data_IF_272625352222
#
_entry.id   IF_272625352222
#
_cell.length_a   1.000
_cell.length_b   1.000
_cell.length_c   1.000
_cell.angle_alpha   90.00
_cell.angle_beta   90.00
_cell.angle_gamma   90.00
#
_symmetry.space_group_name_H-M   'P 1'
#
loop_
_entity.id
_entity.type
_entity.pdbx_description
1 polymer ?
#
# COMPACT_ATOMS: atom_id res chain seq x y z
N UNK A 1 4.32 -5.75 25.25
CA UNK A 1 5.52 -5.22 24.19
C UNK A 1 4.67 -4.26 23.41
N UNK A 2 5.19 -3.04 23.50
CA UNK A 2 5.47 -2.24 22.42
C UNK A 2 6.13 -1.44 21.90
N UNK A 3 5.69 -1.98 20.23
CA UNK A 3 6.53 -2.21 19.17
C UNK A 3 6.73 -0.30 19.07
N UNK A 4 8.85 -0.61 19.65
CA UNK A 4 8.99 0.76 18.59
C UNK A 4 9.11 1.07 17.53
N UNK A 5 8.02 1.88 16.96
CA UNK A 5 7.44 1.99 15.28
C UNK A 5 8.84 3.03 14.60
N UNK A 6 9.69 3.64 15.31
CA UNK A 6 10.77 4.52 15.01
C UNK A 6 11.53 3.95 14.72
N UNK A 7 12.01 4.13 13.50
CA UNK A 7 13.78 3.59 12.37
C UNK A 7 14.81 3.87 13.66
N UNK A 8 15.48 3.32 14.05
CA UNK A 8 16.53 3.80 14.68
C UNK A 8 17.23 4.90 13.66
N UNK A 9 18.21 5.51 14.52
CA UNK A 9 18.50 6.43 14.32
C UNK A 9 19.85 5.94 12.94
N UNK A 10 20.23 5.19 12.83
CA UNK A 10 20.77 4.20 11.80
C UNK A 10 20.40 4.18 10.09
N UNK A 11 18.93 4.23 10.64
CA UNK A 11 18.37 3.75 8.90
C UNK A 11 18.31 5.16 8.45
N UNK A 12 19.23 4.33 7.47
CA UNK A 12 19.41 5.25 5.59
C UNK A 12 18.13 5.00 4.91
N UNK A 13 17.15 5.56 5.13
CA UNK A 13 15.48 5.06 4.01
C UNK A 13 16.13 5.15 2.44
N UNK A 14 17.56 6.06 1.96
CA UNK A 14 17.83 6.30 0.77
C UNK A 14 18.32 5.29 -0.16
N UNK A 15 19.02 4.83 0.46
CA UNK A 15 20.36 3.38 0.84
C UNK A 15 19.49 1.99 0.73
N UNK A 16 18.69 2.00 1.60
CA UNK A 16 17.12 1.25 1.54
C UNK A 16 16.54 1.50 0.25
N UNK A 17 15.85 2.11 -0.11
CA UNK A 17 14.88 2.83 -1.53
C UNK A 17 16.10 2.32 -2.74
N UNK A 18 17.07 2.67 -2.89
CA UNK A 18 18.03 2.38 -3.91
C UNK A 18 18.47 1.17 -3.55
N UNK A 19 17.91 -0.50 -3.13
CA UNK A 19 18.88 -1.35 -3.04
C UNK A 19 17.20 -2.33 -3.35
N UNK A 20 16.62 -1.53 -2.94
CA UNK A 20 15.18 -2.12 -3.21
C UNK A 20 14.72 -2.15 -4.89
N UNK A 21 14.82 -1.01 -5.27
CA UNK A 21 14.23 -0.51 -6.54
C UNK A 21 15.92 -1.62 -7.35
N UNK A 22 17.03 -1.72 -6.85
CA UNK A 22 17.83 -1.95 -7.64
C UNK A 22 18.01 -3.39 -7.87
N UNK A 23 17.53 -3.93 -6.86
CA UNK A 23 17.05 -5.40 -6.41
C UNK A 23 15.74 -5.83 -7.32
N UNK A 24 14.76 -5.03 -7.64
CA UNK A 24 13.76 -4.95 -7.89
C UNK A 24 12.65 -5.22 -7.53
N UNK A 25 12.45 -5.30 -5.80
CA UNK A 25 11.61 -5.26 -5.00
C UNK A 25 10.08 -4.97 -5.68
N UNK A 26 10.20 -3.74 -5.67
CA UNK A 26 9.37 -2.66 -6.33
C UNK A 26 9.95 -2.10 -7.22
N UNK A 27 8.90 -1.33 -8.30
CA UNK A 27 9.56 -0.12 -9.00
C UNK A 27 8.06 1.06 -9.03
N UNK A 28 8.02 1.61 -9.40
CA UNK A 28 6.92 2.93 -9.93
C UNK A 28 6.47 2.21 -11.10
N UNK A 29 4.54 2.08 -11.40
CA UNK A 29 4.15 1.62 -12.18
C UNK A 29 4.40 2.47 -13.78
N UNK A 30 4.45 1.89 -14.62
CA UNK A 30 4.47 2.60 -15.76
C UNK A 30 5.54 2.99 -15.86
N UNK A 31 6.91 3.06 -15.49
CA UNK A 31 8.32 3.63 -14.92
C UNK A 31 8.81 4.50 -16.97
N UNK A 32 8.25 3.29 -17.70
CA UNK A 32 8.98 3.77 -19.24
C UNK A 32 7.78 5.08 -19.67
N UNK A 33 7.29 5.10 -19.51
CA UNK A 33 6.19 6.00 -19.97
C UNK A 33 5.78 7.25 -18.43
N UNK A 34 6.70 7.69 -18.09
CA UNK A 34 6.89 8.50 -17.07
C UNK A 34 6.33 8.34 -15.68
N UNK A 35 5.73 6.91 -15.22
CA UNK A 35 5.39 6.92 -14.10
C UNK A 35 3.86 7.11 -13.55
N UNK A 36 3.25 6.26 -13.04
CA UNK A 36 1.99 6.86 -11.67
C UNK A 36 2.60 7.29 -10.53
N UNK A 37 2.67 8.51 -9.78
CA UNK A 37 2.51 8.62 -8.57
C UNK A 37 1.37 7.73 -7.42
N UNK A 38 1.70 7.10 -6.75
CA UNK A 38 1.21 6.21 -5.84
C UNK A 38 0.67 4.63 -6.63
N UNK A 39 1.57 4.64 -7.47
CA UNK A 39 1.08 2.80 -8.49
C UNK A 39 2.44 2.23 -8.01
N UNK A 40 2.87 0.85 -7.74
CA UNK A 40 3.69 0.50 -7.54
C UNK A 40 3.29 -1.15 -8.29
N UNK A 41 4.59 -1.36 -8.92
CA UNK A 41 4.77 -2.83 -9.17
C UNK A 41 5.88 -3.83 -8.61
N UNK A 42 4.89 -4.68 -8.15
CA UNK A 42 6.18 -5.83 -7.16
C UNK A 42 7.08 -6.48 -8.51
N UNK A 43 8.56 -6.74 -7.76
CA UNK A 43 9.29 -7.79 -9.05
C UNK A 43 9.49 -8.82 -7.99
N UNK A 44 9.69 -10.31 -8.47
CA UNK A 44 10.05 -11.14 -7.62
C UNK A 44 10.36 -11.52 -6.47
N UNK A 45 11.13 -10.58 -5.84
CA UNK A 45 11.00 -10.86 -4.54
C UNK A 45 10.19 -10.26 -3.72
N UNK A 46 9.76 -9.04 -4.51
CA UNK A 46 8.60 -8.45 -4.20
C UNK A 46 7.14 -8.88 -3.61
N UNK A 47 6.90 -9.44 -4.68
CA UNK A 47 5.94 -10.75 -4.84
C UNK A 47 5.73 -11.85 -3.77
N UNK A 48 7.12 -12.22 -3.62
CA UNK A 48 7.33 -13.69 -2.74
C UNK A 48 7.23 -13.36 -1.05
N UNK A 49 8.03 -12.29 -1.37
CA UNK A 49 7.93 -11.32 0.29
C UNK A 49 6.62 -11.30 0.70
N UNK A 50 5.47 -10.25 -0.30
CA UNK A 50 4.00 -10.06 0.02
C UNK A 50 3.31 -11.32 0.66
N UNK A 51 3.53 -12.46 -0.28
CA UNK A 51 2.95 -13.36 -0.22
C UNK A 51 3.14 -14.47 0.71
N UNK A 52 4.50 -14.11 1.26
CA UNK A 52 4.42 -15.20 2.61
C UNK A 52 4.37 -14.14 3.86
N UNK A 53 4.26 -13.11 3.62
CA UNK A 53 3.94 -12.03 4.93
C UNK A 53 2.56 -12.55 4.66
N UNK A 54 1.82 -12.30 3.81
CA UNK A 54 0.08 -13.07 3.63
C UNK A 54 -0.11 -14.21 4.52
N UNK A 55 0.96 -15.07 4.01
CA UNK A 55 0.53 -16.60 4.00
C UNK A 55 0.66 -16.81 5.87
N UNK A 56 1.93 -15.87 6.50
CA UNK A 56 1.73 -15.94 8.20
C UNK A 56 0.92 -15.16 9.05
N UNK A 57 0.25 -14.07 7.99
CA UNK A 57 -0.41 -13.31 8.85
C UNK A 57 -2.17 -14.31 8.96
N UNK A 58 -2.21 -14.57 7.88
CA UNK A 58 -3.49 -16.07 7.58
C UNK A 58 -3.09 -16.92 8.62
N UNK A 59 -2.28 -17.74 8.66
CA UNK A 59 -1.68 -18.22 10.19
C UNK A 59 -2.22 -17.85 11.41
N UNK A 60 -1.55 -17.08 11.44
CA UNK A 60 -1.64 -16.55 12.88
C UNK A 60 -2.74 -15.74 13.23
N UNK A 61 -3.55 -15.34 12.62
CA UNK A 61 -4.85 -14.52 13.01
C UNK A 61 -6.23 -15.30 12.44
N UNK A 62 -5.99 -15.93 11.04
CA UNK A 62 -7.55 -16.61 10.46
C UNK A 62 -7.63 -17.57 11.07
N UNK A 63 -6.66 -18.38 11.34
CA UNK A 63 -6.77 -20.36 11.56
C UNK A 63 -6.27 -20.56 12.44
N UNK A 64 -5.33 -19.51 13.82
CA UNK A 64 -5.28 -19.55 15.27
C UNK A 64 -6.68 -18.89 15.78
N UNK A 65 -7.35 -18.10 15.41
CA UNK A 65 -8.62 -17.31 16.04
C UNK A 65 -10.01 -17.89 15.35
N UNK A 66 -9.70 -19.13 14.64
CA UNK A 66 -10.61 -19.13 14.35
C UNK A 66 -11.79 -18.20 12.77
N UNK A 67 -11.34 -17.57 12.09
CA UNK A 67 -12.03 -16.70 11.73
C UNK A 67 -12.57 -17.30 10.30
N UNK A 68 -13.59 -16.52 10.07
CA UNK A 68 -14.26 -16.75 8.77
C UNK A 68 -13.32 -16.06 7.66
N UNK A 69 -12.42 -16.75 6.71
CA UNK A 69 -11.78 -15.65 5.26
C UNK A 69 -13.10 -15.99 4.50
N UNK A 70 -13.20 -14.33 3.83
CA UNK A 70 -13.97 -14.34 2.32
C UNK A 70 -13.07 -13.37 1.78
N UNK A 71 -13.64 -13.40 0.37
CA UNK A 71 -13.11 -12.52 -0.84
C UNK A 71 -14.19 -12.10 -1.40
N UNK A 72 -14.75 -11.01 -1.71
CA UNK A 72 -15.44 -10.14 -2.27
C UNK A 72 -14.72 -9.63 -3.46
N UNK A 73 -15.83 -8.68 -4.47
CA UNK A 73 -15.70 -8.05 -5.27
C UNK A 73 -14.79 -6.60 -5.22
N UNK A 74 -13.78 -6.38 -6.21
CA UNK A 74 -13.62 -5.03 -5.40
C UNK A 74 -14.30 -4.09 -6.03
N UNK A 75 -15.15 -4.21 -7.19
CA UNK A 75 -15.64 -3.04 -8.19
C UNK A 75 -17.14 -2.81 -6.88
N UNK A 76 -17.34 -1.95 -6.51
CA UNK A 76 -18.95 -1.64 -5.38
C UNK A 76 -19.52 -0.42 -5.54
N UNK A 77 -20.76 -1.10 -6.08
CA UNK A 77 -22.18 -0.04 -6.25
C UNK A 77 -21.80 1.01 -5.04
N UNK A 78 -22.58 1.93 -5.98
CA UNK A 78 -22.69 3.59 -4.93
C UNK A 78 -23.35 3.70 -3.88
N UNK A 79 -24.53 2.80 -4.05
CA UNK A 79 -25.47 2.62 -2.83
C UNK A 79 -24.60 1.99 -1.61
N UNK A 80 -23.91 1.55 -1.74
CA UNK A 80 -22.95 0.51 -0.76
C UNK A 80 -22.29 1.37 -0.17
N UNK A 81 -21.29 2.63 -0.97
CA UNK A 81 -20.33 3.53 -0.35
C UNK A 81 -21.43 4.58 0.44
N UNK A 82 -22.52 4.73 -0.02
CA UNK A 82 -23.11 6.08 0.57
C UNK A 82 -23.94 5.38 1.68
N UNK A 83 -23.95 4.36 1.94
CA UNK A 83 -24.65 3.62 3.11
C UNK A 83 -23.58 3.34 4.22
N UNK A 84 -22.19 3.08 3.94
CA UNK A 84 -21.16 2.96 5.02
C UNK A 84 -20.84 4.57 5.00
N UNK A 85 -20.89 5.68 4.59
CA UNK A 85 -20.51 7.23 4.94
C UNK A 85 -19.36 7.09 3.81
N UNK A 86 -18.50 6.71 3.27
CA UNK A 86 -17.48 6.76 2.50
C UNK A 86 -17.76 7.72 1.17
N UNK A 87 -18.84 7.67 0.68
CA UNK A 87 -19.09 9.24 -0.20
C UNK A 87 -18.83 10.32 0.56
N UNK A 88 -19.46 10.41 1.77
CA UNK A 88 -19.69 12.10 2.36
C UNK A 88 -18.42 12.01 3.27
N UNK A 89 -17.51 11.11 3.87
CA UNK A 89 -16.48 11.16 4.85
C UNK A 89 -15.03 11.03 4.57
N UNK A 90 -14.88 10.13 3.11
CA UNK A 90 -13.77 10.01 2.89
C UNK A 90 -13.05 10.74 1.92
N UNK A 91 -12.84 12.42 2.60
CA UNK A 91 -12.29 13.00 1.75
C UNK A 91 -11.06 13.75 3.03
N UNK A 92 -9.83 14.33 2.23
CA UNK A 92 -9.09 15.43 2.64
C UNK A 92 -9.11 16.65 2.11
N UNK A 93 -8.84 17.70 3.09
CA UNK A 93 -8.75 18.74 2.68
C UNK A 93 -7.48 19.26 1.43
N UNK A 94 -8.19 19.76 0.36
CA UNK A 94 -6.93 20.14 -0.43
C UNK A 94 -7.25 21.64 -1.14
N UNK A 95 -5.57 22.24 -1.10
CA UNK A 95 -5.80 23.57 -1.43
C UNK A 95 -4.81 23.81 -3.17
N UNK A 96 -5.22 23.86 -4.45
CA UNK A 96 -4.29 24.36 -5.07
C UNK A 96 -4.28 25.98 -5.21
N UNK A 97 -2.49 26.30 -5.75
CA UNK A 97 -2.41 27.77 -6.06
C UNK A 97 -2.81 27.99 -7.79
N UNK A 98 -3.70 28.92 -7.43
CA UNK A 98 -4.34 29.02 -9.01
C UNK A 98 -3.50 29.58 -9.95
N UNK A 99 -2.26 30.62 -9.34
CA UNK A 99 -1.59 31.07 -10.42
C UNK A 99 0.12 30.41 -10.49
N UNK A 100 0.33 29.05 -11.58
CA UNK A 100 1.44 28.93 -11.70
C UNK A 100 1.26 30.12 -13.22
N UNK A 101 2.14 31.02 -13.64
CA UNK A 101 2.91 31.06 -14.66
C UNK A 101 3.31 30.16 -15.60
N UNK A 102 3.21 30.15 -16.24
CA UNK A 102 3.92 28.54 -17.01
C UNK A 102 5.54 29.87 -17.67
#
# INVERSE_FOLDING_TARGET
MTLKLDPPETFDRAKMADLAKRRFFYDISFAIYGGITGQYDFGPLGCDLVDHLLAEWHKHFVLQEHMLKVSCSILTPEPVLRASGHVDKFADYMVKVTNLVQ
#
